data_IF_494534709176
#
_entry.id   IF_494534709176
#
_cell.length_a   1.000
_cell.length_b   1.000
_cell.length_c   1.000
_cell.angle_alpha   90.00
_cell.angle_beta   90.00
_cell.angle_gamma   90.00
#
_symmetry.space_group_name_H-M   'P 1'
#
loop_
_entity.id
_entity.type
_entity.pdbx_description
1 polymer ?
#
# COMPACT_ATOMS: atom_id res chain seq x y z
N UNK A 1 1.77 22.50 48.93
CA UNK A 1 0.83 21.04 48.89
C UNK A 1 0.44 20.59 48.01
N UNK A 2 1.24 19.62 46.88
CA UNK A 2 1.25 18.89 45.90
C UNK A 2 -0.05 17.72 45.84
N UNK A 3 -1.25 18.32 45.09
CA UNK A 3 -2.16 16.81 45.41
C UNK A 3 -2.29 16.15 43.88
N UNK A 4 -1.24 15.35 43.94
CA UNK A 4 -1.84 14.23 42.96
C UNK A 4 -2.85 13.94 42.10
N UNK A 5 -2.93 14.35 41.09
CA UNK A 5 -3.84 13.93 39.83
C UNK A 5 -3.73 12.51 39.27
N UNK A 6 -4.38 11.12 40.37
CA UNK A 6 -4.11 10.21 40.01
C UNK A 6 -4.66 10.00 38.65
N UNK A 7 -3.13 8.95 37.76
CA UNK A 7 -3.61 8.81 36.88
C UNK A 7 -4.53 7.55 36.38
N UNK A 8 -5.91 8.01 36.26
CA UNK A 8 -6.75 7.14 35.86
C UNK A 8 -6.26 5.81 35.11
N UNK A 9 -5.89 4.30 35.02
CA UNK A 9 -5.72 3.51 34.05
C UNK A 9 -6.52 3.98 32.71
N UNK A 10 -5.95 4.07 31.57
CA UNK A 10 -6.54 4.13 30.38
C UNK A 10 -7.06 2.64 30.11
N UNK A 11 -8.38 2.50 30.20
CA UNK A 11 -9.12 1.42 30.03
C UNK A 11 -9.73 1.94 28.26
N UNK A 12 -8.24 1.85 27.67
CA UNK A 12 -8.23 1.57 26.56
C UNK A 12 -8.69 0.49 26.19
N UNK A 13 -9.05 -0.72 26.75
CA UNK A 13 -9.83 -1.51 25.98
C UNK A 13 -11.00 -1.50 25.02
N UNK A 14 -10.61 -1.45 23.65
CA UNK A 14 -11.16 -1.01 22.62
C UNK A 14 -12.50 -2.11 23.24
N UNK A 15 -13.77 -1.99 23.02
CA UNK A 15 -15.28 -2.22 22.66
C UNK A 15 -14.95 -3.67 22.55
N UNK A 16 -15.37 -5.09 23.12
CA UNK A 16 -15.39 -6.22 22.23
C UNK A 16 -16.07 -6.56 21.37
N UNK A 17 -15.88 -6.56 20.31
CA UNK A 17 -16.91 -7.07 18.88
C UNK A 17 -17.13 -8.06 19.46
N UNK A 18 -18.81 -7.98 19.77
CA UNK A 18 -18.92 -10.08 20.23
C UNK A 18 -19.65 -9.91 18.35
N UNK A 19 -19.16 -10.74 18.12
CA UNK A 19 -19.82 -11.47 16.53
C UNK A 19 -20.29 -12.99 16.37
N UNK A 20 -21.27 -13.54 15.65
CA UNK A 20 -21.91 -14.83 15.12
C UNK A 20 -20.57 -15.41 14.88
N UNK A 21 -20.77 -16.88 14.70
CA UNK A 21 -19.92 -17.58 14.09
C UNK A 21 -20.21 -17.43 12.70
N UNK A 22 -21.16 -17.21 11.87
CA UNK A 22 -21.69 -17.03 10.62
C UNK A 22 -20.86 -16.08 10.22
N UNK A 23 -20.86 -14.80 10.91
CA UNK A 23 -20.43 -13.23 10.55
C UNK A 23 -18.63 -13.45 10.67
N UNK A 24 -18.29 -14.50 11.66
CA UNK A 24 -16.69 -14.98 11.51
C UNK A 24 -16.28 -15.45 10.33
N UNK A 25 -16.99 -16.51 10.33
CA UNK A 25 -16.56 -17.69 8.89
C UNK A 25 -16.47 -16.81 7.51
N UNK A 26 -17.78 -15.66 7.42
CA UNK A 26 -17.77 -14.71 6.70
C UNK A 26 -16.32 -14.10 6.31
N UNK A 27 -16.09 -13.19 7.26
CA UNK A 27 -14.96 -12.16 7.24
C UNK A 27 -13.57 -13.22 6.92
N UNK A 28 -13.65 -14.62 7.54
CA UNK A 28 -12.28 -15.13 7.33
C UNK A 28 -12.59 -16.02 5.79
N UNK A 29 -13.62 -15.75 5.13
CA UNK A 29 -13.81 -16.43 3.60
C UNK A 29 -13.72 -18.29 4.07
N UNK A 30 -14.49 -18.48 5.11
CA UNK A 30 -14.14 -20.23 5.52
C UNK A 30 -15.38 -20.59 5.95
N UNK A 31 -15.47 -21.95 5.03
CA UNK A 31 -17.26 -22.25 5.26
C UNK A 31 -17.09 -22.13 6.64
N UNK A 32 -18.76 -22.35 7.23
CA UNK A 32 -18.88 -22.40 8.51
C UNK A 32 -18.27 -23.75 8.98
N UNK A 33 -19.02 -24.67 8.69
CA UNK A 33 -18.54 -26.30 8.64
C UNK A 33 -17.24 -26.51 9.61
N UNK A 34 -16.13 -25.51 8.90
CA UNK A 34 -14.72 -26.16 8.78
C UNK A 34 -14.52 -24.94 9.88
N UNK A 35 -14.90 -24.17 10.30
CA UNK A 35 -14.62 -23.01 11.49
C UNK A 35 -15.29 -23.43 12.77
N UNK A 36 -16.41 -24.04 12.64
CA UNK A 36 -16.80 -24.90 13.98
C UNK A 36 -15.60 -26.14 14.57
N UNK A 37 -15.36 -26.92 13.47
CA UNK A 37 -14.51 -27.86 13.36
C UNK A 37 -12.89 -27.72 13.65
N UNK A 38 -12.66 -26.27 13.46
CA UNK A 38 -10.88 -25.60 13.98
C UNK A 38 -11.60 -25.02 15.64
N UNK A 39 -12.57 -24.05 15.79
CA UNK A 39 -13.61 -24.07 16.91
C UNK A 39 -13.17 -25.45 18.18
N UNK A 40 -13.86 -26.06 17.59
CA UNK A 40 -13.55 -27.73 18.59
C UNK A 40 -11.86 -27.90 18.98
N UNK A 41 -11.32 -27.78 17.70
CA UNK A 41 -10.09 -28.50 18.29
C UNK A 41 -9.06 -27.68 18.67
N UNK A 42 -9.63 -26.22 18.92
CA UNK A 42 -8.66 -24.98 19.37
C UNK A 42 -9.59 -25.57 20.90
N UNK A 43 -10.08 -26.10 21.51
CA UNK A 43 -10.85 -26.82 22.58
C UNK A 43 -12.18 -25.82 22.57
N UNK A 44 -13.05 -25.53 21.80
CA UNK A 44 -13.74 -24.44 22.06
C UNK A 44 -15.36 -25.34 21.81
N UNK A 45 -16.02 -25.35 22.56
CA UNK A 45 -17.51 -25.81 22.09
C UNK A 45 -18.29 -25.50 22.00
N UNK A 46 -18.59 -25.37 20.54
CA UNK A 46 -19.88 -24.32 20.02
C UNK A 46 -21.12 -25.44 19.99
N UNK A 47 -21.99 -25.15 19.50
CA UNK A 47 -23.86 -26.29 19.03
C UNK A 47 -24.01 -25.43 18.02
N UNK A 48 -23.52 -24.46 17.32
CA UNK A 48 -24.31 -24.09 16.24
C UNK A 48 -23.66 -22.56 15.63
N UNK A 49 -24.54 -22.13 14.46
CA UNK A 49 -23.92 -21.34 13.63
C UNK A 49 -24.13 -19.73 14.03
N UNK A 50 -25.07 -19.30 14.91
CA UNK A 50 -25.66 -18.62 15.24
C UNK A 50 -25.00 -17.90 16.98
N UNK A 51 -24.33 -18.76 17.53
CA UNK A 51 -23.81 -18.57 18.92
C UNK A 51 -23.10 -17.31 18.59
N UNK A 52 -22.66 -16.44 19.80
CA UNK A 52 -21.65 -15.74 19.65
C UNK A 52 -20.47 -15.91 20.31
N UNK A 53 -19.22 -15.68 19.55
CA UNK A 53 -17.65 -15.48 19.77
C UNK A 53 -17.33 -14.44 20.35
N UNK A 54 -16.61 -14.98 21.92
CA UNK A 54 -16.10 -13.44 22.49
C UNK A 54 -14.82 -13.13 22.19
N UNK A 55 -14.49 -11.63 22.30
CA UNK A 55 -13.00 -11.60 22.14
C UNK A 55 -12.07 -12.63 22.69
N UNK A 56 -11.97 -13.11 23.48
CA UNK A 56 -11.43 -14.17 24.43
C UNK A 56 -11.06 -15.51 23.24
N UNK A 57 -12.28 -15.91 22.81
CA UNK A 57 -12.17 -17.41 22.17
C UNK A 57 -11.52 -16.76 20.71
N UNK A 58 -11.59 -15.93 20.21
CA UNK A 58 -11.17 -15.17 18.79
C UNK A 58 -9.43 -15.43 19.46
N UNK A 59 -9.17 -14.78 20.24
CA UNK A 59 -7.30 -14.80 20.30
C UNK A 59 -6.74 -16.34 20.56
N UNK A 60 -7.97 -17.44 21.10
CA UNK A 60 -7.31 -18.78 21.27
C UNK A 60 -7.34 -19.13 19.89
N UNK A 61 -8.76 -19.16 19.04
CA UNK A 61 -8.66 -19.67 17.93
C UNK A 61 -7.21 -18.99 16.81
N UNK A 62 -6.90 -17.89 17.10
CA UNK A 62 -5.73 -17.49 16.04
C UNK A 62 -4.65 -17.95 16.99
N UNK A 63 -4.53 -18.03 18.48
CA UNK A 63 -3.08 -19.00 18.43
C UNK A 63 -2.91 -20.29 18.08
N UNK A 64 -4.66 -21.22 18.19
CA UNK A 64 -4.33 -22.01 17.60
C UNK A 64 -4.07 -22.32 15.81
N UNK A 65 -4.35 -21.65 15.28
CA UNK A 65 -4.44 -21.16 13.72
C UNK A 65 -2.96 -20.75 13.28
N UNK A 66 -2.39 -20.00 14.64
CA UNK A 66 -0.76 -19.79 14.20
C UNK A 66 0.07 -20.76 14.74
N UNK A 67 -0.60 -22.15 15.82
CA UNK A 67 0.44 -23.36 15.71
C UNK A 67 0.39 -23.92 15.11
N UNK A 68 -0.89 -24.35 14.24
CA UNK A 68 -1.71 -25.46 13.12
C UNK A 68 -0.90 -25.09 11.19
N UNK A 69 -0.90 -23.55 11.48
CA UNK A 69 -0.53 -23.46 10.06
C UNK A 69 1.02 -22.50 10.22
N UNK A 70 0.95 -22.14 11.27
CA UNK A 70 2.55 -21.87 11.36
C UNK A 70 3.41 -22.85 11.80
N UNK A 71 4.23 -23.56 10.50
CA UNK A 71 5.16 -24.44 10.47
C UNK A 71 5.85 -24.72 11.82
N UNK A 72 5.50 -25.89 12.21
CA UNK A 72 5.92 -26.17 13.83
C UNK A 72 6.90 -25.74 14.10
N UNK A 73 7.03 -24.73 14.82
CA UNK A 73 8.37 -24.15 15.77
C UNK A 73 8.63 -25.34 16.90
N UNK A 74 9.08 -26.34 16.42
CA UNK A 74 9.31 -27.48 16.94
C UNK A 74 10.70 -26.76 18.44
N UNK A 75 10.17 -27.57 19.38
CA UNK A 75 11.07 -26.91 20.05
C UNK A 75 12.34 -26.87 20.15
N UNK A 76 13.05 -25.49 20.04
CA UNK A 76 14.18 -25.53 19.93
C UNK A 76 15.69 -26.08 20.01
N UNK A 77 15.44 -26.97 21.10
CA UNK A 77 15.91 -28.05 21.47
C UNK A 77 17.07 -29.28 20.99
N UNK A 78 15.99 -30.36 19.73
CA UNK A 78 16.72 -30.78 19.30
C UNK A 78 16.60 -31.15 18.02
N UNK A 79 16.36 -30.24 17.01
CA UNK A 79 16.66 -30.12 15.40
C UNK A 79 16.97 -28.94 14.61
N UNK A 80 18.03 -28.53 15.41
CA UNK A 80 18.81 -27.43 14.86
C UNK A 80 19.19 -27.18 13.24
N UNK A 81 19.37 -28.66 12.49
CA UNK A 81 20.20 -28.88 11.09
C UNK A 81 19.00 -29.08 10.19
N UNK A 82 18.29 -30.64 10.69
CA UNK A 82 17.20 -31.11 9.96
C UNK A 82 15.92 -30.70 9.92
N UNK A 83 15.72 -29.50 11.09
CA UNK A 83 14.36 -29.12 10.13
C UNK A 83 14.59 -27.70 9.53
N UNK A 84 16.11 -27.29 9.40
CA UNK A 84 16.19 -26.01 8.29
C UNK A 84 16.06 -26.53 6.70
N UNK A 85 16.39 -28.03 6.41
CA UNK A 85 16.40 -28.48 5.16
C UNK A 85 15.56 -29.09 4.60
N UNK A 86 14.84 -28.68 4.06
CA UNK A 86 13.81 -29.85 3.26
C UNK A 86 14.14 -29.87 1.72
N UNK A 87 13.89 -31.60 1.75
CA UNK A 87 14.36 -32.04 0.65
C UNK A 87 13.45 -32.55 -0.45
N UNK A 88 12.71 -31.88 -1.43
CA UNK A 88 11.94 -32.02 -2.56
C UNK A 88 12.35 -32.65 -3.99
N UNK A 89 12.04 -34.30 -3.89
CA UNK A 89 11.99 -35.27 -4.84
C UNK A 89 10.62 -34.94 -6.03
N UNK A 90 11.08 -34.67 -7.22
CA UNK A 90 9.98 -34.21 -8.22
C UNK A 90 10.21 -35.23 -9.36
N UNK A 91 9.31 -35.81 -10.14
CA UNK A 91 8.87 -36.78 -10.81
C UNK A 91 8.78 -35.90 -12.41
N UNK A 92 9.04 -36.02 -13.53
CA UNK A 92 8.77 -35.60 -14.95
C UNK A 92 8.90 -36.40 -15.27
N UNK A 93 7.58 -36.95 -16.50
CA UNK A 93 7.61 -37.89 -17.55
C UNK A 93 7.72 -36.96 -18.46
N UNK A 94 8.49 -37.12 -19.71
CA UNK A 94 8.70 -36.25 -20.68
C UNK A 94 8.74 -37.39 -22.00
N UNK A 95 8.11 -37.06 -22.71
CA UNK A 95 8.60 -37.78 -24.43
C UNK A 95 9.52 -36.81 -25.13
N UNK A 96 11.12 -37.64 -25.37
CA UNK A 96 12.06 -37.01 -25.88
C UNK A 96 11.86 -37.51 -27.56
N UNK A 97 11.39 -36.53 -28.49
CA UNK A 97 12.14 -37.56 -29.59
C UNK A 97 13.53 -36.95 -30.11
N UNK A 98 14.18 -38.12 -30.02
CA UNK A 98 15.96 -37.98 -30.74
C UNK A 98 15.57 -38.13 -32.32
N UNK A 99 16.48 -37.44 -32.56
CA UNK A 99 16.64 -37.48 -34.14
C UNK A 99 17.95 -38.05 -34.25
N UNK A 100 17.78 -39.64 -33.78
CA UNK A 100 19.15 -40.48 -34.48
C UNK A 100 19.23 -41.27 -35.84
N UNK A 101 19.54 -39.99 -36.53
CA UNK A 101 20.00 -40.42 -38.08
C UNK A 101 18.76 -40.38 -38.97
N UNK A 102 18.13 -41.53 -40.24
CA UNK A 102 17.31 -41.12 -41.06
C UNK A 102 15.66 -41.16 -40.51
N UNK A 103 15.51 -41.53 -39.24
CA UNK A 103 14.04 -41.53 -38.58
C UNK A 103 14.10 -41.14 -37.20
N UNK A 104 13.09 -40.81 -37.08
CA UNK A 104 12.77 -40.02 -35.99
C UNK A 104 12.02 -41.03 -34.83
N UNK A 105 12.31 -41.15 -33.37
CA UNK A 105 11.71 -42.38 -32.43
C UNK A 105 12.16 -41.70 -30.93
N UNK A 106 10.46 -41.32 -30.85
CA UNK A 106 9.94 -41.03 -29.74
C UNK A 106 10.15 -41.71 -28.42
N UNK A 107 10.82 -41.59 -26.96
CA UNK A 107 11.29 -41.87 -25.96
C UNK A 107 10.83 -41.47 -24.82
N UNK A 108 10.29 -42.26 -23.95
CA UNK A 108 9.33 -42.28 -23.00
C UNK A 108 10.55 -41.97 -21.63
N UNK A 109 10.64 -40.50 -20.97
CA UNK A 109 12.04 -40.31 -20.18
C UNK A 109 11.29 -40.06 -19.52
N UNK A 110 11.68 -40.32 -17.85
CA UNK A 110 11.55 -39.83 -16.76
C UNK A 110 12.56 -39.55 -15.83
N UNK A 111 12.59 -38.12 -15.83
CA UNK A 111 14.07 -37.11 -14.76
C UNK A 111 13.28 -37.35 -13.28
N UNK A 112 14.17 -38.23 -12.98
CA UNK A 112 13.27 -37.73 -11.25
C UNK A 112 15.10 -36.20 -10.85
N UNK A 113 14.57 -35.28 -10.08
CA UNK A 113 14.96 -34.38 -9.66
C UNK A 113 14.58 -34.37 -7.86
N UNK A 114 15.73 -34.52 -7.72
CA UNK A 114 16.45 -33.88 -5.94
C UNK A 114 16.55 -32.66 -6.04
N UNK A 115 15.63 -31.58 -5.00
CA UNK A 115 15.85 -30.12 -4.96
C UNK A 115 16.28 -30.07 -3.16
N UNK A 116 17.42 -29.41 -2.79
CA UNK A 116 17.43 -29.71 -1.23
C UNK A 116 16.96 -27.87 -0.88
N UNK A 117 15.96 -27.61 -0.16
CA UNK A 117 16.02 -26.28 -0.24
C UNK A 117 16.64 -25.75 1.44
N UNK A 118 17.23 -25.20 1.73
CA UNK A 118 17.84 -24.88 3.40
C UNK A 118 16.83 -23.16 3.71
N UNK A 119 16.51 -23.27 4.57
CA UNK A 119 15.36 -22.12 4.87
C UNK A 119 16.62 -21.20 6.31
N UNK A 120 17.15 -20.21 4.97
CA UNK A 120 17.96 -18.98 5.63
C UNK A 120 16.95 -18.08 6.35
N UNK A 121 17.29 -17.84 7.73
CA UNK A 121 16.16 -17.18 8.18
C UNK A 121 15.96 -15.69 7.24
N UNK A 122 16.35 -15.32 6.27
CA UNK A 122 15.68 -14.17 5.20
C UNK A 122 14.65 -14.68 4.36
N UNK A 123 14.41 -16.12 3.64
CA UNK A 123 13.35 -16.12 3.26
C UNK A 123 11.98 -16.46 3.32
N UNK A 124 11.36 -15.77 4.40
CA UNK A 124 10.15 -15.65 4.95
C UNK A 124 9.64 -14.67 4.93
N UNK A 125 10.02 -13.82 3.63
CA UNK A 125 9.41 -12.42 3.12
C UNK A 125 9.55 -12.77 1.37
N UNK A 126 8.44 -12.78 0.95
CA UNK A 126 8.17 -13.44 -0.55
C UNK A 126 9.22 -11.87 -1.51
N UNK A 127 9.84 -11.65 -2.02
CA UNK A 127 10.47 -11.03 -2.70
C UNK A 127 10.72 -9.76 -1.96
N UNK A 128 11.57 -9.99 -1.34
CA UNK A 128 12.56 -8.57 -0.56
C UNK A 128 14.28 -8.98 -0.77
N UNK A 129 14.70 -8.03 -1.21
CA UNK A 129 16.25 -7.79 -1.51
C UNK A 129 16.66 -8.17 -0.06
N UNK A 130 18.23 -8.94 0.04
CA UNK A 130 18.91 -8.90 0.81
C UNK A 130 18.78 -8.21 2.38
N UNK A 131 18.95 -8.42 3.47
CA UNK A 131 19.20 -7.37 4.56
C UNK A 131 20.28 -6.40 4.88
N UNK A 132 19.66 -5.51 4.02
CA UNK A 132 19.96 -3.92 4.14
C UNK A 132 20.01 -3.74 5.98
N UNK A 133 21.12 -2.85 6.36
CA UNK A 133 20.90 -2.75 7.41
C UNK A 133 19.66 -1.95 7.83
N UNK A 134 19.30 -1.44 9.18
CA UNK A 134 18.38 -0.84 9.97
C UNK A 134 18.51 0.42 9.33
N UNK A 135 19.90 0.84 9.52
CA UNK A 135 20.47 2.49 8.91
C UNK A 135 20.24 2.23 8.01
N UNK A 136 20.61 1.85 7.16
CA UNK A 136 20.01 1.98 5.11
C UNK A 136 19.00 2.04 4.76
N UNK A 137 17.70 1.17 5.09
CA UNK A 137 16.64 1.67 5.02
C UNK A 137 16.27 3.07 5.51
N UNK A 138 16.49 3.12 6.93
CA UNK A 138 16.42 4.73 7.14
C UNK A 138 17.08 5.87 6.64
N UNK A 139 18.06 5.60 5.97
CA UNK A 139 18.80 6.45 5.16
C UNK A 139 18.18 6.75 4.12
N UNK A 140 18.18 5.99 3.07
CA UNK A 140 17.19 5.76 2.13
C UNK A 140 15.60 6.07 2.51
N UNK A 141 15.17 5.97 3.05
CA UNK A 141 13.44 6.88 3.38
C UNK A 141 13.92 8.40 3.51
N UNK A 142 14.95 8.82 4.22
CA UNK A 142 15.57 10.19 4.53
C UNK A 142 15.69 10.99 3.47
N UNK A 143 16.63 10.43 2.87
CA UNK A 143 16.95 10.88 1.10
C UNK A 143 15.41 10.60 0.59
N UNK A 144 14.55 9.88 0.55
CA UNK A 144 13.39 9.74 -0.89
C UNK A 144 12.40 10.98 0.19
N UNK A 145 12.13 11.19 1.22
CA UNK A 145 11.53 12.38 2.18
C UNK A 145 11.58 13.84 1.51
N UNK A 146 13.48 13.90 1.41
CA UNK A 146 13.91 15.00 1.16
C UNK A 146 13.71 15.33 -0.36
N UNK A 147 14.04 14.33 -1.33
CA UNK A 147 13.83 14.23 -2.67
C UNK A 147 12.24 14.98 -2.80
N UNK A 148 11.36 14.29 -2.60
CA UNK A 148 9.81 14.65 -2.59
C UNK A 148 9.58 15.91 -1.68
N UNK A 149 9.82 16.01 -0.85
CA UNK A 149 10.08 17.58 -0.76
C UNK A 149 10.76 18.68 -1.23
N UNK A 150 11.86 18.48 -2.20
CA UNK A 150 12.51 19.49 -2.81
C UNK A 150 11.28 19.42 -4.42
N UNK A 151 11.16 18.40 -4.95
CA UNK A 151 10.01 18.34 -5.74
C UNK A 151 8.45 19.08 -5.84
N UNK A 152 8.07 19.21 -4.34
CA UNK A 152 6.81 19.69 -4.20
C UNK A 152 7.10 21.43 -4.04
N UNK A 153 8.53 21.56 -3.12
CA UNK A 153 9.01 23.25 -3.36
C UNK A 153 9.14 23.56 -5.03
N UNK A 154 9.77 23.05 -5.77
CA UNK A 154 10.09 23.20 -6.94
C UNK A 154 8.50 23.37 -7.72
N UNK A 155 7.72 22.55 -7.82
CA UNK A 155 6.83 22.55 -8.17
C UNK A 155 5.55 24.08 -7.72
N UNK A 156 6.05 24.02 -6.49
CA UNK A 156 5.18 24.96 -5.91
C UNK A 156 5.50 26.62 -6.43
N UNK A 157 7.03 26.94 -6.74
CA UNK A 157 7.72 27.80 -7.20
C UNK A 157 7.25 27.92 -8.83
N UNK A 158 7.05 27.01 -9.21
CA UNK A 158 6.68 27.15 -10.85
C UNK A 158 5.09 27.63 -10.60
N UNK A 159 4.27 27.34 -10.09
CA UNK A 159 3.14 27.82 -10.00
C UNK A 159 2.77 28.96 -9.90
N UNK A 160 3.88 29.51 -8.83
CA UNK A 160 4.02 31.05 -8.30
C UNK A 160 4.24 31.93 -9.65
N UNK A 161 5.05 31.32 -10.17
CA UNK A 161 6.13 32.28 -11.34
C UNK A 161 4.73 32.68 -12.18
N UNK A 162 4.16 31.06 -12.59
CA UNK A 162 3.32 31.08 -13.92
C UNK A 162 2.03 32.00 -13.19
N UNK A 163 1.65 32.13 -11.96
CA UNK A 163 0.96 33.02 -11.31
C UNK A 163 0.83 34.60 -11.52
N UNK A 164 2.53 34.48 -11.20
CA UNK A 164 2.95 35.91 -11.34
C UNK A 164 3.06 36.54 -12.72
N UNK A 165 3.20 35.78 -13.55
CA UNK A 165 3.36 35.90 -15.39
C UNK A 165 2.07 36.76 -15.77
N UNK A 166 1.08 35.29 -15.60
CA UNK A 166 -0.36 36.00 -15.68
C UNK A 166 -0.95 37.25 -15.12
N UNK A 167 -0.97 37.40 -13.81
CA UNK A 167 -0.92 38.83 -13.13
C UNK A 167 -0.60 40.09 -14.04
N UNK A 168 1.07 39.94 -14.51
CA UNK A 168 1.79 40.82 -14.75
C UNK A 168 0.99 40.96 -16.59
N UNK A 169 0.89 39.85 -17.27
CA UNK A 169 0.19 40.10 -18.21
C UNK A 169 -1.55 40.68 -18.28
N UNK A 170 -1.92 40.41 -17.25
CA UNK A 170 -3.49 41.16 -17.54
C UNK A 170 -3.55 42.58 -16.87
N UNK A 171 -2.77 43.04 -15.67
CA UNK A 171 -1.83 44.39 -15.84
C UNK A 171 -1.01 45.01 -16.62
N UNK A 172 -0.50 44.38 -17.39
CA UNK A 172 0.07 45.24 -18.41
C UNK A 172 -1.40 45.51 -19.74
N UNK A 173 -1.72 44.06 -19.90
CA UNK A 173 -3.71 44.69 -20.90
C UNK A 173 -4.53 45.46 -20.29
N UNK A 174 -4.72 45.57 -18.87
CA UNK A 174 -5.54 46.52 -18.41
C UNK A 174 -4.93 48.11 -18.82
N UNK A 175 -4.15 47.42 -18.99
CA UNK A 175 -2.91 49.84 -18.90
C UNK A 175 -3.20 49.70 -20.24
N UNK A 176 -2.93 49.29 -20.90
CA UNK A 176 -3.24 49.32 -22.75
C UNK A 176 -4.75 49.50 -22.93
N UNK A 177 -5.77 48.71 -22.23
CA UNK A 177 -7.01 49.26 -22.61
C UNK A 177 -7.56 50.88 -22.32
N UNK A 178 -6.93 50.88 -20.99
CA UNK A 178 -7.29 52.06 -20.06
C UNK A 178 -6.55 53.27 -20.95
N UNK A 179 -5.54 53.17 -21.74
CA UNK A 179 -4.58 54.15 -22.42
C UNK A 179 -5.50 54.46 -23.76
N UNK A 180 -5.83 53.08 -24.98
CA UNK A 180 -6.70 53.28 -26.06
C UNK A 180 -8.22 53.86 -24.88
N UNK A 181 -8.79 53.55 -24.01
CA UNK A 181 -10.24 54.28 -23.93
C UNK A 181 -9.79 55.77 -23.54
N UNK A 182 -8.71 56.05 -22.63
CA UNK A 182 -8.49 57.66 -23.02
C UNK A 182 -8.06 58.77 -23.75
N UNK A 183 -7.19 57.55 -25.02
CA UNK A 183 -7.10 58.45 -26.58
C UNK A 183 -8.45 58.35 -27.34
N UNK A 184 -9.29 57.71 -27.06
CA UNK A 184 -10.62 57.46 -27.83
C UNK A 184 -11.47 58.32 -27.29
N UNK A 185 -11.57 58.84 -26.18
CA UNK A 185 -11.95 59.67 -25.28
C UNK A 185 -11.52 61.41 -25.27
N UNK A 186 -10.12 61.36 -25.31
CA UNK A 186 -9.46 62.43 -25.69
C UNK A 186 -9.92 63.26 -27.17
N UNK A 187 -9.70 62.22 -28.24
CA UNK A 187 -10.26 62.46 -29.45
C UNK A 187 -11.85 62.87 -29.99
N UNK A 188 -12.80 62.32 -28.87
CA UNK A 188 -13.99 62.83 -28.66
C UNK A 188 -14.18 64.14 -28.54
N UNK A 189 -13.34 64.53 -27.08
CA UNK A 189 -13.55 65.87 -26.81
C UNK A 189 -12.90 66.74 -27.51
N UNK A 190 -11.86 66.42 -28.43
CA UNK A 190 -11.64 67.15 -29.08
C UNK A 190 -12.15 67.72 -30.73
N UNK A 191 -13.25 66.63 -30.92
CA UNK A 191 -13.46 66.36 -31.92
C UNK A 191 -14.94 67.10 -31.72
N UNK A 192 -15.70 66.88 -29.96
CA UNK A 192 -16.76 67.98 -30.03
C UNK A 192 -16.66 69.27 -29.46
N UNK A 193 -15.17 70.04 -29.62
CA UNK A 193 -14.94 70.84 -28.89
C UNK A 193 -14.19 71.61 -30.08
N UNK A 194 -14.02 71.00 -31.68
CA UNK A 194 -14.02 71.52 -32.47
C UNK A 194 -15.31 71.78 -33.56
N UNK A 195 -17.01 70.59 -32.91
CA UNK A 195 -17.68 71.22 -33.84
C UNK A 195 -18.49 72.33 -32.87
N UNK A 196 -18.27 72.05 -31.81
CA UNK A 196 -19.02 73.51 -30.88
C UNK A 196 -18.29 74.78 -31.32
N UNK A 197 -16.82 74.89 -31.33
CA UNK A 197 -16.46 75.99 -31.79
C UNK A 197 -16.76 76.66 -33.65
N UNK A 198 -16.93 75.79 -34.29
CA UNK A 198 -17.22 75.72 -35.41
C UNK A 198 -19.00 75.98 -35.54
N UNK A 199 -19.89 75.91 -34.33
CA UNK A 199 -21.33 76.04 -33.90
C UNK A 199 -21.72 77.87 -33.39
N UNK A 200 -20.16 78.11 -32.86
CA UNK A 200 -20.27 79.56 -32.17
C UNK A 200 -19.67 80.49 -33.58
N UNK A 201 -19.28 80.25 -34.32
CA UNK A 201 -18.37 81.08 -35.52
C UNK A 201 -19.58 81.57 -36.39
N UNK A 202 -20.89 80.67 -36.46
CA UNK A 202 -21.78 80.91 -37.40
C UNK A 202 -23.37 81.49 -37.10
#
# INVERSE_FOLDING_TARGET
MLWARGRQPDHRIRMSQQTTIRKLAELVNTPVEKLLEQLAEAGMKFSGPDQVVTSTEKMKLLGFLRRTHGKAEAPADVAGEAARKITLNRRKLQEVTVSAGRSKTTVNVEVRQKRTYVKTADNEIGGKPAPVSANDERAEILRKLEESRQRNLAEQQRLAEVDRARAEELERKRKEEQAERDRVEAERKAAQAAAAAVADEA
#
